data_IF_623118727844
#
_entry.id   IF_623118727844
#
_cell.length_a   1.000
_cell.length_b   1.000
_cell.length_c   1.000
_cell.angle_alpha   90.00
_cell.angle_beta   90.00
_cell.angle_gamma   90.00
#
_symmetry.space_group_name_H-M   'P 1'
#
loop_
_entity.id
_entity.type
_entity.pdbx_description
1 polymer ?
#
# COMPACT_ATOMS: atom_id res chain seq x y z
N UNK A 1 9.87 7.76 -13.33
CA UNK A 1 9.30 6.04 -13.94
C UNK A 1 8.06 5.54 -12.92
N UNK A 2 7.94 5.18 -11.90
CA UNK A 2 6.66 4.48 -11.30
C UNK A 2 5.95 5.51 -11.07
N UNK A 3 5.78 6.54 -10.53
CA UNK A 3 5.15 8.04 -10.59
C UNK A 3 4.12 7.99 -11.80
N UNK A 4 5.39 8.34 -13.36
CA UNK A 4 4.67 8.78 -14.23
C UNK A 4 3.56 7.97 -14.78
N UNK A 5 4.09 6.39 -14.39
CA UNK A 5 2.94 5.03 -14.42
C UNK A 5 1.87 5.83 -13.99
N UNK A 6 1.80 6.08 -13.00
CA UNK A 6 0.40 6.29 -11.87
C UNK A 6 -0.04 7.69 -12.59
N UNK A 7 0.66 8.14 -13.19
CA UNK A 7 -0.30 9.62 -14.10
C UNK A 7 -0.60 9.41 -14.89
N UNK A 8 -0.13 8.33 -15.73
CA UNK A 8 -0.86 7.78 -16.80
C UNK A 8 -1.87 7.09 -16.76
N UNK A 9 -2.23 6.55 -15.45
CA UNK A 9 -3.62 5.93 -14.64
C UNK A 9 -4.72 6.88 -14.15
N UNK A 10 -4.33 8.36 -14.77
CA UNK A 10 -5.09 9.66 -13.91
C UNK A 10 -4.95 9.78 -12.31
N UNK A 11 -3.79 8.84 -12.25
CA UNK A 11 -3.82 9.43 -9.86
C UNK A 11 -2.51 10.29 -9.90
N UNK A 12 -2.49 11.33 -8.97
CA UNK A 12 -1.30 11.99 -8.97
C UNK A 12 -0.52 10.68 -7.76
N UNK A 13 0.85 10.93 -7.57
CA UNK A 13 1.59 9.93 -6.77
C UNK A 13 2.78 10.83 -6.04
N UNK A 14 3.13 10.96 -4.96
CA UNK A 14 4.54 11.54 -4.46
C UNK A 14 5.10 10.13 -3.93
N UNK A 15 6.30 10.62 -4.16
CA UNK A 15 7.64 9.70 -4.11
C UNK A 15 7.91 9.83 -2.45
N UNK A 16 8.06 8.20 -2.24
CA UNK A 16 8.25 7.96 -0.87
C UNK A 16 9.71 7.23 -0.51
N UNK A 17 11.16 7.47 -0.88
CA UNK A 17 12.19 6.01 -1.27
C UNK A 17 12.65 6.35 0.42
N UNK A 18 11.78 5.64 1.42
CA UNK A 18 11.89 5.25 2.59
C UNK A 18 11.79 3.78 2.49
N UNK A 19 12.50 2.66 3.16
CA UNK A 19 12.65 1.72 3.04
C UNK A 19 11.63 0.67 4.40
N UNK A 20 10.88 -0.07 3.62
CA UNK A 20 9.92 -0.91 3.94
C UNK A 20 10.08 -1.76 5.41
N UNK A 21 11.25 -1.75 5.22
CA UNK A 21 11.94 -2.36 6.66
C UNK A 21 12.16 -3.85 6.64
N UNK A 22 11.55 -4.62 5.00
CA UNK A 22 11.66 -6.13 5.34
C UNK A 22 13.15 -7.19 5.33
N UNK A 23 14.01 -5.94 5.24
CA UNK A 23 15.81 -6.86 4.93
C UNK A 23 16.23 -6.97 6.27
N UNK A 24 15.46 -6.07 7.49
CA UNK A 24 15.86 -5.87 8.86
C UNK A 24 14.73 -7.00 9.54
N UNK A 25 13.27 -7.44 9.10
CA UNK A 25 12.40 -7.59 9.75
C UNK A 25 12.64 -8.91 10.10
N UNK A 26 13.57 -9.71 9.67
CA UNK A 26 13.80 -11.34 9.77
C UNK A 26 14.84 -11.26 10.88
N UNK A 27 15.43 -10.41 11.55
CA UNK A 27 16.50 -10.56 12.37
C UNK A 27 16.41 -9.13 13.48
N UNK A 28 15.06 -8.48 13.11
CA UNK A 28 14.17 -7.33 14.35
C UNK A 28 13.08 -7.50 13.42
N UNK A 29 11.96 -7.88 13.97
CA UNK A 29 11.01 -7.60 13.81
C UNK A 29 10.67 -6.53 14.02
N UNK A 30 10.63 -5.84 15.31
CA UNK A 30 9.72 -4.84 15.73
C UNK A 30 10.44 -3.32 14.65
N UNK A 31 11.91 -3.43 14.72
CA UNK A 31 12.19 -2.43 13.59
C UNK A 31 11.67 -2.50 12.82
N UNK A 32 11.87 -3.44 11.60
CA UNK A 32 11.06 -3.77 10.46
C UNK A 32 9.47 -3.15 10.69
N UNK A 33 8.56 -3.58 11.74
CA UNK A 33 7.81 -3.23 11.46
C UNK A 33 7.61 -1.67 11.85
N UNK A 34 8.46 -1.71 12.46
CA UNK A 34 8.23 -0.28 12.65
C UNK A 34 8.10 1.09 11.16
N UNK A 35 9.12 0.87 10.67
CA UNK A 35 10.04 1.27 9.34
C UNK A 35 8.32 1.12 8.37
N UNK A 36 7.76 0.02 8.02
CA UNK A 36 6.30 0.05 7.86
C UNK A 36 5.11 0.54 8.11
N UNK A 37 5.01 0.66 9.16
CA UNK A 37 4.10 1.66 10.06
C UNK A 37 4.75 2.90 9.71
N UNK A 38 5.71 3.43 9.99
CA UNK A 38 5.80 5.04 9.61
C UNK A 38 5.60 5.79 8.18
N UNK A 39 5.92 4.47 7.35
CA UNK A 39 5.84 4.66 5.82
C UNK A 39 3.96 4.82 5.61
N UNK A 40 2.60 3.64 6.35
CA UNK A 40 2.05 3.73 6.07
C UNK A 40 0.77 5.61 6.75
N UNK A 41 2.04 5.55 8.41
CA UNK A 41 1.32 6.71 8.92
C UNK A 41 1.86 8.29 7.84
N UNK A 42 3.46 8.05 7.27
CA UNK A 42 3.08 9.54 6.47
C UNK A 42 2.10 9.44 5.51
N UNK A 43 1.63 8.33 4.52
CA UNK A 43 0.42 8.30 3.48
C UNK A 43 -0.92 8.31 3.93
N UNK A 44 -1.13 8.78 5.10
CA UNK A 44 -2.58 9.13 6.09
C UNK A 44 -3.24 9.97 5.42
N UNK A 45 -2.53 11.01 4.44
CA UNK A 45 -3.10 12.22 4.01
C UNK A 45 -3.09 12.29 2.44
N UNK A 46 -3.13 10.77 1.63
CA UNK A 46 -3.15 10.18 0.59
C UNK A 46 -4.40 9.23 0.45
N UNK A 47 -5.28 9.01 -0.77
CA UNK A 47 -6.01 8.17 -1.05
C UNK A 47 -5.26 6.33 -0.45
N UNK A 48 -3.83 6.77 -0.49
CA UNK A 48 -3.27 5.09 -0.86
C UNK A 48 -2.17 5.21 -0.80
N UNK A 49 -1.28 4.07 -1.02
CA UNK A 49 -0.34 3.31 -1.16
C UNK A 49 -0.06 3.00 -2.48
N UNK A 50 1.29 3.62 -3.39
CA UNK A 50 1.15 2.01 -4.31
C UNK A 50 2.45 1.44 -4.12
N UNK A 51 2.63 0.28 -4.63
CA UNK A 51 3.59 -0.24 -4.17
C UNK A 51 4.21 -1.15 -5.22
N UNK A 52 5.35 -1.33 -5.85
CA UNK A 52 5.79 -2.30 -7.20
C UNK A 52 6.87 -3.53 -6.67
N UNK A 53 7.11 -3.33 -5.27
CA UNK A 53 7.85 -5.22 -4.92
C UNK A 53 7.08 -5.77 -3.73
N UNK A 54 7.19 -6.86 -4.12
CA UNK A 54 6.32 -7.79 -3.60
C UNK A 54 6.70 -7.50 -1.61
N UNK A 55 8.17 -7.61 -1.55
CA UNK A 55 8.81 -6.84 0.00
C UNK A 55 7.38 -5.69 0.95
N UNK A 56 7.28 -4.66 -0.17
CA UNK A 56 6.65 -3.57 0.28
C UNK A 56 5.02 -4.59 0.53
N UNK A 57 4.76 -5.04 -0.08
CA UNK A 57 3.59 -5.73 -0.06
C UNK A 57 3.22 -6.78 1.37
N UNK A 58 4.77 -7.15 1.64
CA UNK A 58 4.39 -8.19 2.85
C UNK A 58 4.30 -7.47 3.69
N UNK A 59 5.24 -5.98 3.83
CA UNK A 59 5.83 -5.05 5.18
C UNK A 59 4.10 -4.54 5.42
N UNK A 60 3.64 -3.75 4.48
CA UNK A 60 2.63 -2.84 4.39
C UNK A 60 1.35 -3.09 4.22
N UNK A 61 0.90 -4.18 2.89
CA UNK A 61 -0.10 -5.00 3.17
C UNK A 61 -0.72 -6.01 4.22
N UNK A 62 -0.08 -7.15 3.62
CA UNK A 62 0.45 -8.65 4.72
C UNK A 62 0.24 -7.99 6.36
N UNK A 63 1.11 -7.55 6.81
CA UNK A 63 1.82 -7.08 8.26
C UNK A 63 1.03 -5.49 8.61
N UNK A 64 -0.34 -5.67 7.53
CA UNK A 64 -0.78 -3.91 7.88
C UNK A 64 -1.37 -3.57 9.83
N UNK A 65 -1.93 -4.59 10.00
CA UNK A 65 -2.27 -4.69 11.48
C UNK A 65 -1.09 -4.50 12.49
N UNK A 66 -0.42 -5.16 12.21
CA UNK A 66 1.18 -4.94 13.20
C UNK A 66 2.16 -3.89 12.86
N UNK A 67 2.34 -3.61 11.63
CA UNK A 67 2.85 -2.29 11.25
C UNK A 67 2.20 -0.98 11.97
N UNK A 68 0.84 -1.27 11.55
CA UNK A 68 -0.12 0.33 12.28
C UNK A 68 -0.37 -0.25 13.61
N UNK A 69 -0.46 -1.28 14.30
CA UNK A 69 -0.20 -1.25 16.09
C UNK A 69 1.55 -0.78 16.79
N UNK A 70 2.56 -1.27 16.21
CA UNK A 70 3.78 -1.18 16.84
C UNK A 70 4.21 0.54 16.16
N UNK A 71 4.02 1.55 15.46
CA UNK A 71 3.87 2.64 14.59
C UNK A 71 2.26 3.68 15.94
N UNK A 72 1.93 3.32 16.25
CA UNK A 72 0.86 3.73 16.81
C UNK A 72 -0.08 4.49 15.84
N UNK A 73 0.10 4.14 14.89
CA UNK A 73 -1.16 4.36 13.68
C UNK A 73 -2.33 3.94 13.90
N UNK A 74 -3.63 4.65 13.75
CA UNK A 74 -4.73 4.48 13.17
C UNK A 74 -5.52 5.03 12.41
N UNK A 75 -6.04 4.27 11.25
CA UNK A 75 -6.38 5.24 10.27
C UNK A 75 -6.41 4.07 8.74
N UNK A 76 -7.30 4.32 7.76
CA UNK A 76 -7.19 3.46 6.84
C UNK A 76 -6.32 4.04 5.75
N UNK A 77 -5.17 3.09 5.32
CA UNK A 77 -4.49 3.69 3.86
C UNK A 77 -4.30 2.43 3.32
N UNK A 78 -5.48 2.00 2.68
CA UNK A 78 -5.28 0.92 1.80
C UNK A 78 -3.61 1.08 0.96
N UNK A 79 -2.86 -0.17 0.45
CA UNK A 79 -1.86 -0.38 -0.17
C UNK A 79 -2.45 -1.95 -1.40
N UNK A 80 -1.97 -1.02 -2.50
CA UNK A 80 -2.24 -1.63 -3.88
C UNK A 80 -0.93 -1.54 -4.58
N UNK A 81 -0.72 -3.18 -5.03
CA UNK A 81 0.10 -3.09 -6.54
C UNK A 81 -0.20 -1.96 -7.27
N UNK A 82 0.60 -1.74 -8.43
CA UNK A 82 0.45 -1.22 -9.19
C UNK A 82 -0.17 -1.90 -10.34
N UNK A 83 0.08 -3.17 -10.47
CA UNK A 83 -0.26 -3.68 -11.38
C UNK A 83 -1.92 -4.13 -11.53
N UNK A 84 -2.87 -4.02 -9.99
CA UNK A 84 -3.74 -4.13 -9.44
C UNK A 84 -3.86 -2.64 -10.01
N UNK A 85 -3.68 -1.16 -9.42
CA UNK A 85 -4.15 -0.07 -10.03
C UNK A 85 -4.34 0.07 -11.63
N UNK A 86 -3.09 -0.53 -12.60
CA UNK A 86 -3.44 -0.59 -13.70
C UNK A 86 -4.58 -1.87 -13.90
N UNK A 87 -4.89 -2.84 -13.46
CA UNK A 87 -5.93 -3.26 -13.93
C UNK A 87 -7.18 -2.78 -13.76
N UNK A 88 -7.28 -1.77 -12.58
CA UNK A 88 -8.45 -1.33 -12.27
C UNK A 88 -8.44 -0.29 -13.38
N UNK A 89 -7.43 0.49 -14.09
CA UNK A 89 -7.31 1.43 -15.20
C UNK A 89 -7.90 1.34 -15.92
N UNK A 90 -8.06 -0.23 -16.43
CA UNK A 90 -8.10 -1.11 -17.98
C UNK A 90 -9.54 -1.72 -17.80
N UNK A 91 -10.05 -1.14 -16.70
CA UNK A 91 -11.32 -2.05 -16.75
C UNK A 91 -11.44 -3.28 -16.17
N UNK A 92 -10.49 -3.99 -15.61
CA UNK A 92 -11.03 -4.82 -14.91
C UNK A 92 -11.35 -4.95 -13.07
N UNK A 93 -12.29 -5.98 -12.96
CA UNK A 93 -13.03 -5.93 -11.62
C UNK A 93 -12.47 -5.71 -10.60
N UNK A 94 -12.30 -5.11 -9.10
CA UNK A 94 -11.84 -5.90 -8.21
C UNK A 94 -11.60 -6.83 -7.86
N UNK A 95 -12.24 -7.94 -8.08
CA UNK A 95 -12.42 -9.41 -7.90
C UNK A 95 -10.76 -9.78 -8.84
N UNK A 96 -11.03 -9.65 -10.04
CA UNK A 96 -10.21 -10.07 -10.88
C UNK A 96 -8.63 -9.48 -11.05
N UNK A 97 -8.24 -8.14 -9.71
CA UNK A 97 -7.17 -7.96 -9.71
C UNK A 97 -7.09 -8.60 -8.19
N UNK A 98 -7.56 -9.05 -7.98
CA UNK A 98 -7.53 -9.71 -6.47
C UNK A 98 -7.66 -9.18 -4.86
N UNK A 99 -8.34 -7.71 -4.79
CA UNK A 99 -7.91 -6.60 -3.76
C UNK A 99 -8.87 -7.31 -3.02
N UNK A 100 -9.79 -8.43 -3.29
CA UNK A 100 -10.08 -9.25 -1.92
C UNK A 100 -9.19 -9.93 -0.98
N UNK A 101 -7.73 -10.25 -1.22
CA UNK A 101 -7.00 -10.90 -0.79
C UNK A 101 -6.09 -9.61 0.14
N UNK A 102 -6.17 -8.25 -0.24
CA UNK A 102 -5.26 -7.36 0.58
C UNK A 102 -5.64 -7.64 2.17
N UNK A 103 -4.79 -7.18 2.65
CA UNK A 103 -5.07 -7.05 3.96
C UNK A 103 -5.49 -5.73 4.48
N UNK A 104 -4.31 -4.97 3.79
CA UNK A 104 -5.15 -3.01 4.06
C UNK A 104 -6.19 -2.79 3.53
N UNK A 105 -6.87 -1.77 4.14
CA UNK A 105 -8.31 -1.81 4.03
C UNK A 105 -8.67 -0.90 2.50
N UNK A 106 -8.47 -1.77 1.52
CA UNK A 106 -8.64 -1.54 0.20
C UNK A 106 -9.91 -1.01 0.02
N UNK A 107 -10.93 -1.32 0.68
CA UNK A 107 -13.01 -1.12 0.70
C UNK A 107 -13.08 0.41 0.58
N UNK A 108 -11.18 1.18 1.16
CA UNK A 108 -12.13 2.62 0.87
C UNK A 108 -11.99 3.47 -0.35
N UNK A 109 -10.85 2.42 -0.94
CA UNK A 109 -10.55 2.78 -2.33
C UNK A 109 -11.78 2.97 -3.26
N UNK A 110 -12.06 1.31 -3.17
CA UNK A 110 -13.38 0.93 -3.97
C UNK A 110 -14.71 1.90 -3.96
N UNK A 111 -14.70 2.27 -3.03
CA UNK A 111 -15.66 3.12 -2.37
C UNK A 111 -15.96 4.51 -3.03
N UNK A 112 -14.56 5.27 -2.82
CA UNK A 112 -13.91 6.28 -4.06
C UNK A 112 -13.81 6.52 -5.14
N UNK A 113 -13.78 5.20 -5.62
CA UNK A 113 -13.39 5.15 -7.20
C UNK A 113 -15.08 4.59 -7.64
N UNK A 114 -16.16 4.26 -7.01
CA UNK A 114 -17.76 3.69 -7.46
C UNK A 114 -16.99 2.16 -8.15
N UNK A 115 -16.83 1.52 -7.29
CA UNK A 115 -16.39 0.13 -7.89
C UNK A 115 -15.96 -1.15 -6.85
#
# INVERSE_FOLDING_TARGET
>A
MLMDLVKVLGADAELCLDCCGWAIYNTNTSTGLTLAGNRIKLASKTDGIVISCPHGGIMMDKNYEEACKVSGFKGDVPVLYYTQLLGLAIGLSPREVALNLNKSPVNVLTCKLGI
#
